data_IF_389780474367
#
_entry.id   IF_389780474367
#
_cell.length_a   1.000
_cell.length_b   1.000
_cell.length_c   1.000
_cell.angle_alpha   90.00
_cell.angle_beta   90.00
_cell.angle_gamma   90.00
#
_symmetry.space_group_name_H-M   'P 1'
#
loop_
_entity.id
_entity.type
_entity.pdbx_description
1 polymer ?
#
# COMPACT_ATOMS: atom_id res chain seq x y z
N UNK A 1 24.61 -17.04 -5.03
CA UNK A 1 24.37 -17.94 -5.57
C UNK A 1 24.92 -18.56 -6.92
N UNK A 2 24.83 -17.54 -7.50
CA UNK A 2 25.70 -17.35 -8.48
C UNK A 2 27.67 -17.75 -8.64
N UNK A 3 27.77 -17.12 -7.39
CA UNK A 3 29.26 -17.12 -7.16
C UNK A 3 29.48 -18.79 -7.12
N UNK A 4 29.09 -19.02 -5.57
CA UNK A 4 28.92 -20.96 -5.78
C UNK A 4 28.71 -21.96 -6.65
N UNK A 5 27.67 -21.91 -7.44
CA UNK A 5 26.95 -21.97 -8.59
C UNK A 5 28.59 -22.31 -9.63
N UNK A 6 29.63 -21.23 -9.99
CA UNK A 6 30.70 -21.40 -10.36
C UNK A 6 32.20 -21.77 -10.06
N UNK A 7 31.81 -21.99 -8.57
CA UNK A 7 33.18 -22.53 -7.97
C UNK A 7 32.85 -24.46 -8.43
N UNK A 8 31.85 -24.94 -8.70
CA UNK A 8 31.85 -26.17 -8.87
C UNK A 8 31.80 -26.88 -10.77
N UNK A 9 30.24 -26.02 -11.69
CA UNK A 9 30.47 -25.99 -12.53
C UNK A 9 30.32 -24.88 -13.54
N UNK A 10 30.06 -25.43 -14.84
CA UNK A 10 30.06 -24.37 -16.01
C UNK A 10 29.29 -24.59 -17.28
N UNK A 11 28.16 -24.36 -17.12
CA UNK A 11 27.28 -24.35 -19.07
C UNK A 11 26.75 -22.89 -18.74
N UNK A 12 26.31 -23.10 -20.69
CA UNK A 12 25.95 -21.60 -21.29
C UNK A 12 24.58 -21.78 -20.34
N UNK A 13 24.25 -20.38 -20.43
CA UNK A 13 22.68 -19.84 -19.69
C UNK A 13 22.81 -20.24 -18.18
N UNK A 14 23.77 -20.92 -17.71
CA UNK A 14 23.83 -20.78 -15.95
C UNK A 14 23.13 -19.97 -15.04
N UNK A 15 23.37 -19.15 -15.59
CA UNK A 15 22.89 -17.82 -14.74
C UNK A 15 21.59 -17.04 -14.99
N UNK A 16 21.29 -17.18 -16.17
CA UNK A 16 19.58 -17.21 -16.00
C UNK A 16 18.90 -18.01 -15.01
N UNK A 17 19.25 -19.54 -15.58
CA UNK A 17 18.39 -20.81 -14.79
C UNK A 17 18.78 -20.21 -13.48
N UNK A 18 19.59 -20.34 -12.75
CA UNK A 18 19.74 -19.57 -11.48
C UNK A 18 18.99 -18.22 -10.73
N UNK A 19 19.04 -17.37 -11.83
CA UNK A 19 17.98 -16.44 -11.66
C UNK A 19 15.83 -16.73 -11.73
N UNK A 20 16.21 -17.38 -12.40
CA UNK A 20 14.86 -17.99 -13.08
C UNK A 20 14.26 -18.81 -12.08
N UNK A 21 15.24 -19.95 -11.17
CA UNK A 21 15.24 -20.74 -9.93
C UNK A 21 14.45 -20.03 -8.74
N UNK A 22 15.52 -18.36 -8.64
CA UNK A 22 15.14 -17.43 -7.18
C UNK A 22 13.88 -16.86 -7.57
N UNK A 23 13.19 -16.65 -9.16
CA UNK A 23 12.67 -15.85 -8.81
C UNK A 23 11.32 -16.31 -8.75
N UNK A 24 11.31 -17.58 -8.82
CA UNK A 24 9.93 -18.91 -8.88
C UNK A 24 9.85 -19.30 -6.71
N UNK A 25 11.38 -19.03 -6.41
CA UNK A 25 11.21 -19.08 -5.02
C UNK A 25 10.41 -18.16 -3.95
N UNK A 26 9.08 -18.67 -3.69
CA UNK A 26 8.28 -17.94 -2.77
C UNK A 26 8.38 -17.46 -1.29
N UNK A 27 9.62 -18.22 -1.15
CA UNK A 27 10.19 -17.69 0.50
C UNK A 27 11.01 -17.01 0.30
N UNK A 28 12.06 -17.27 -0.82
CA UNK A 28 12.87 -15.64 -1.28
C UNK A 28 12.07 -14.59 -1.63
N UNK A 29 11.30 -14.76 -1.92
CA UNK A 29 9.91 -13.50 -2.57
C UNK A 29 9.83 -12.59 -1.22
N UNK A 30 8.82 -13.74 -0.07
CA UNK A 30 8.80 -13.18 0.94
C UNK A 30 10.06 -12.42 1.78
N UNK A 31 10.83 -13.05 1.91
CA UNK A 31 12.73 -13.20 2.45
C UNK A 31 13.18 -11.61 1.67
N UNK A 32 12.61 -11.31 0.77
CA UNK A 32 13.45 -10.66 -0.49
C UNK A 32 13.34 -8.60 0.06
N UNK A 33 14.48 -8.15 -0.30
CA UNK A 33 14.03 -6.85 -0.71
C UNK A 33 13.18 -6.15 -0.67
N UNK A 34 12.10 -4.93 0.13
CA UNK A 34 11.53 -4.22 -0.59
C UNK A 34 11.20 -4.38 -1.90
N UNK A 35 10.14 -4.15 -2.69
CA UNK A 35 10.35 -3.92 -3.99
C UNK A 35 10.66 -2.28 -4.45
N UNK A 36 11.27 -1.83 -5.54
CA UNK A 36 11.57 -0.29 -5.72
C UNK A 36 10.06 0.12 -5.69
N UNK A 37 9.79 0.99 -4.87
CA UNK A 37 8.51 1.85 -4.73
C UNK A 37 8.50 2.29 -5.93
N UNK A 38 6.71 2.00 -6.18
CA UNK A 38 6.70 3.06 -7.58
C UNK A 38 6.43 4.10 -7.16
N UNK A 39 6.36 4.94 -8.20
CA UNK A 39 6.27 6.61 -8.09
C UNK A 39 4.76 6.34 -8.00
N UNK A 40 4.46 7.49 -6.53
CA UNK A 40 2.51 7.64 -6.08
C UNK A 40 1.77 8.37 -7.07
N UNK A 41 1.09 7.48 -7.36
CA UNK A 41 0.33 8.29 -8.77
C UNK A 41 -0.58 9.18 -7.80
N UNK A 42 -0.51 10.32 -8.08
CA UNK A 42 -1.24 11.59 -7.27
C UNK A 42 -3.04 11.57 -7.99
N UNK A 43 -3.56 11.66 -7.20
CA UNK A 43 -5.13 12.04 -7.54
C UNK A 43 -5.15 13.24 -8.53
N UNK A 44 -6.27 13.50 -8.96
CA UNK A 44 -6.00 14.44 -10.33
C UNK A 44 -6.89 15.71 -9.03
N UNK A 45 -6.59 16.84 -8.65
CA UNK A 45 -6.91 17.61 -8.19
C UNK A 45 -8.48 17.82 -8.42
N UNK A 46 -9.57 18.12 -7.28
CA UNK A 46 -10.92 18.74 -7.61
C UNK A 46 -10.97 19.93 -8.67
N UNK A 47 -11.57 20.53 -9.31
CA UNK A 47 -11.82 21.97 -9.83
C UNK A 47 -12.59 22.62 -8.73
N UNK A 48 -13.79 21.74 -8.27
CA UNK A 48 -14.49 22.23 -7.21
C UNK A 48 -14.10 21.82 -5.60
N UNK A 49 -14.83 23.01 -4.86
CA UNK A 49 -15.47 22.51 -3.05
C UNK A 49 -16.10 21.41 -2.99
N UNK A 50 -16.11 20.05 -2.09
CA UNK A 50 -17.15 19.32 -2.00
C UNK A 50 -17.16 18.53 -3.47
N UNK A 51 -16.22 18.44 -4.11
CA UNK A 51 -15.81 17.34 -5.63
C UNK A 51 -15.82 16.68 -5.26
N UNK A 52 -15.12 15.97 -3.90
CA UNK A 52 -14.09 14.68 -3.35
C UNK A 52 -14.17 15.28 -2.02
N UNK A 53 -14.42 14.33 -1.14
CA UNK A 53 -14.41 14.05 -0.11
C UNK A 53 -13.10 13.07 0.63
N UNK A 54 -12.38 13.33 1.43
CA UNK A 54 -11.31 12.19 2.24
C UNK A 54 -12.36 11.70 3.17
N UNK A 55 -13.15 10.39 3.31
CA UNK A 55 -13.33 10.00 4.76
C UNK A 55 -13.07 8.84 5.65
N UNK A 56 -12.68 8.89 6.81
CA UNK A 56 -12.10 8.36 7.64
C UNK A 56 -12.44 8.15 9.10
N UNK A 57 -12.15 7.55 9.63
CA UNK A 57 -12.59 6.99 11.60
C UNK A 57 -11.54 6.87 12.00
N UNK A 58 -11.49 8.05 13.14
CA UNK A 58 -10.44 8.46 14.46
C UNK A 58 -10.97 7.58 15.63
N UNK A 59 -10.12 6.84 15.96
CA UNK A 59 -10.55 6.19 17.65
C UNK A 59 -10.33 4.62 17.50
N UNK A 60 -11.03 4.33 18.82
CA UNK A 60 -11.61 4.46 19.88
C UNK A 60 -10.21 5.89 21.04
N UNK A 61 -10.36 6.87 20.98
CA UNK A 61 -10.11 7.65 22.04
C UNK A 61 -10.85 8.25 23.17
N UNK A 62 -10.24 7.61 24.50
CA UNK A 62 -11.23 7.90 25.45
C UNK A 62 -12.91 7.04 25.05
N UNK A 63 -12.46 6.02 25.07
CA UNK A 63 -13.92 5.81 24.41
C UNK A 63 -15.09 6.04 23.06
N UNK A 64 -14.23 7.41 22.68
CA UNK A 64 -15.49 8.02 21.57
C UNK A 64 -14.71 7.38 20.15
N UNK A 65 -15.21 6.91 19.20
CA UNK A 65 -15.28 7.08 17.76
C UNK A 65 -15.65 8.34 17.20
N UNK A 66 -14.65 9.22 16.35
CA UNK A 66 -14.80 10.20 15.50
C UNK A 66 -15.05 9.92 13.86
N UNK A 67 -16.21 10.69 13.31
CA UNK A 67 -15.59 10.42 11.63
C UNK A 67 -15.22 11.55 10.98
N UNK A 68 -14.72 11.42 10.12
CA UNK A 68 -13.63 12.61 10.01
C UNK A 68 -14.05 12.39 8.05
N UNK A 69 -14.69 14.04 7.80
CA UNK A 69 -14.42 13.85 6.64
C UNK A 69 -13.62 15.14 6.38
N UNK A 70 -13.28 15.28 5.18
CA UNK A 70 -12.16 16.30 4.62
C UNK A 70 -12.28 16.58 2.95
N UNK A 71 -13.01 17.90 2.73
CA UNK A 71 -13.23 18.14 1.41
C UNK A 71 -11.38 18.66 0.51
N UNK A 72 -11.22 17.50 -0.28
CA UNK A 72 -10.26 17.03 -0.96
C UNK A 72 -9.21 18.55 -1.64
N UNK A 73 -10.70 19.86 -2.06
CA UNK A 73 -10.14 20.83 -2.91
C UNK A 73 -9.62 22.09 -1.94
N UNK A 74 -10.58 22.18 -0.63
CA UNK A 74 -10.41 22.88 0.53
C UNK A 74 -9.43 23.04 1.66
N UNK A 75 -9.41 21.70 1.74
CA UNK A 75 -8.74 20.76 3.24
C UNK A 75 -9.40 20.90 3.91
N UNK A 76 -10.66 21.24 4.18
CA UNK A 76 -11.78 21.70 5.35
C UNK A 76 -12.35 20.42 5.93
N UNK A 77 -12.22 20.60 7.02
CA UNK A 77 -12.65 19.30 7.80
C UNK A 77 -13.50 19.32 8.30
N UNK A 78 -14.25 18.28 8.42
CA UNK A 78 -15.44 18.11 9.08
C UNK A 78 -15.16 16.76 10.56
N UNK A 79 -15.52 16.94 11.63
CA UNK A 79 -15.33 15.92 13.29
C UNK A 79 -16.71 15.52 13.28
N UNK A 80 -17.31 14.80 13.16
CA UNK A 80 -18.20 14.14 14.24
C UNK A 80 -18.21 13.20 14.61
N UNK A 81 -18.87 13.15 16.32
CA UNK A 81 -18.82 11.93 17.00
C UNK A 81 -19.19 11.20 16.88
N UNK A 82 -19.11 10.22 17.02
CA UNK A 82 -20.30 8.97 16.70
C UNK A 82 -20.66 8.06 18.14
N UNK A 83 -21.52 7.37 18.66
CA UNK A 83 -21.73 6.46 19.65
C UNK A 83 -21.59 5.18 18.64
N UNK A 84 -21.80 4.95 17.61
CA UNK A 84 -21.73 3.84 16.84
C UNK A 84 -21.00 3.45 15.30
N UNK A 85 -19.99 2.88 14.26
CA UNK A 85 -19.69 2.92 13.99
C UNK A 85 -20.43 2.08 12.66
N UNK A 86 -21.84 2.21 12.09
CA UNK A 86 -22.27 1.53 11.85
C UNK A 86 -23.15 2.19 10.97
N UNK A 87 -23.51 1.72 9.80
CA UNK A 87 -24.74 2.43 8.75
C UNK A 87 -25.89 2.18 9.07
N UNK A 88 -26.92 3.05 8.13
CA UNK A 88 -28.32 2.79 8.91
C UNK A 88 -28.82 1.62 7.60
N UNK A 89 -30.03 0.89 7.91
CA UNK A 89 -29.83 -0.45 6.20
C UNK A 89 -30.82 0.75 5.53
N UNK A 90 -30.75 0.67 4.17
CA UNK A 90 -31.61 1.19 3.42
C UNK A 90 -32.92 0.36 2.91
#
# INVERSE_FOLDING_TARGET
>A
MKSLARTTVWFPVMNRMIEDRVRQCERCAISGPEPIKVPLHQWKQPENVWQRVHIDFCGPTNGTMWFILVDAKSKWPEAIKMSKTTTQRS
#
